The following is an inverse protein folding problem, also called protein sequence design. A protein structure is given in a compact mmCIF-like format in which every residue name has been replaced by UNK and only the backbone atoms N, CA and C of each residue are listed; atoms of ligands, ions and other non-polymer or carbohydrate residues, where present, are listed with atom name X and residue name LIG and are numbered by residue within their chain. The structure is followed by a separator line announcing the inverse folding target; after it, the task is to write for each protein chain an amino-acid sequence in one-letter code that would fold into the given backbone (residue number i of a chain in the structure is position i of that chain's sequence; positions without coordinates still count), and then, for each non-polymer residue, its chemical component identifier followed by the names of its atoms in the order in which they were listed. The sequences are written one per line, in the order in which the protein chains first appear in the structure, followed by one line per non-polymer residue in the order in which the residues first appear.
data_IF_804484079970
#
_entry.id   IF_804484079970
#
_cell.length_a   1.000
_cell.length_b   1.000
_cell.length_c   1.000
_cell.angle_alpha   90.00
_cell.angle_beta   90.00
_cell.angle_gamma   90.00
#
_symmetry.space_group_name_H-M   'P 1'
#
loop_
_entity.id
_entity.type
_entity.pdbx_description
1 polymer ?
#
# COMPACT_ATOMS: atom_id res chain seq x y z
N UNK A 1 21.95 -3.69 -80.34
CA UNK A 1 22.30 -3.14 -79.07
C UNK A 1 21.08 -3.46 -77.90
N UNK A 2 21.26 -4.79 -77.43
CA UNK A 2 20.34 -4.73 -76.05
C UNK A 2 20.78 -5.31 -74.96
N UNK A 3 20.43 -3.51 -73.73
CA UNK A 3 20.94 -3.92 -72.33
C UNK A 3 19.89 -4.35 -71.42
N UNK A 4 20.51 -5.49 -70.76
CA UNK A 4 19.18 -6.35 -70.25
C UNK A 4 19.05 -5.44 -68.55
N UNK A 5 17.74 -5.43 -68.33
CA UNK A 5 17.85 -5.14 -67.25
C UNK A 5 17.76 -6.21 -66.30
N UNK A 6 18.84 -5.63 -65.30
CA UNK A 6 18.84 -6.42 -63.99
C UNK A 6 17.72 -6.72 -62.85
N UNK A 7 16.89 -7.97 -63.15
CA UNK A 7 15.79 -8.10 -62.08
C UNK A 7 16.04 -8.55 -60.64
N UNK A 8 16.56 -8.40 -59.76
CA UNK A 8 16.90 -8.81 -58.42
C UNK A 8 15.34 -9.14 -57.61
N UNK A 9 15.70 -10.38 -57.56
CA UNK A 9 14.53 -11.72 -56.81
C UNK A 9 15.34 -11.82 -55.54
N UNK A 10 14.46 -11.17 -54.21
CA UNK A 10 14.41 -11.27 -52.94
C UNK A 10 13.76 -12.72 -52.91
N UNK A 11 14.37 -13.53 -52.54
CA UNK A 11 13.92 -14.97 -51.81
C UNK A 11 14.16 -14.67 -50.63
N UNK A 12 12.47 -14.81 -50.14
CA UNK A 12 12.00 -14.71 -48.67
C UNK A 12 12.03 -16.20 -48.15
N UNK A 13 13.22 -16.55 -46.63
CA UNK A 13 14.03 -17.71 -46.62
C UNK A 13 15.04 -17.12 -45.45
N UNK A 14 14.48 -17.00 -44.53
CA UNK A 14 15.15 -17.48 -42.57
C UNK A 14 15.01 -16.41 -41.74
N UNK A 15 13.75 -16.77 -41.10
CA UNK A 15 13.65 -16.07 -39.85
C UNK A 15 12.45 -16.86 -39.08
N UNK A 16 12.24 -17.98 -39.34
CA UNK A 16 11.81 -19.06 -38.28
C UNK A 16 12.69 -19.86 -37.27
N UNK A 17 12.96 -19.32 -36.78
CA UNK A 17 14.30 -19.53 -35.51
C UNK A 17 14.34 -18.53 -34.65
N UNK A 18 13.73 -18.27 -33.95
CA UNK A 18 13.97 -17.39 -32.63
C UNK A 18 13.05 -17.78 -31.32
N UNK A 19 13.49 -19.41 -31.06
CA UNK A 19 12.55 -19.68 -29.57
C UNK A 19 13.50 -19.71 -28.61
N UNK A 20 13.80 -19.08 -27.91
CA UNK A 20 14.19 -18.89 -26.27
C UNK A 20 15.79 -19.17 -26.28
N UNK A 21 16.66 -18.21 -25.64
CA UNK A 21 16.33 -17.98 -24.19
C UNK A 21 16.36 -16.94 -23.19
N UNK A 22 14.95 -16.22 -23.49
CA UNK A 22 14.85 -14.81 -22.78
C UNK A 22 13.69 -15.32 -21.54
N UNK A 23 12.99 -15.93 -21.67
CA UNK A 23 12.21 -16.86 -20.45
C UNK A 23 12.11 -17.06 -19.48
N UNK A 24 13.68 -17.37 -18.86
CA UNK A 24 13.96 -18.00 -17.77
C UNK A 24 14.82 -17.23 -16.53
N UNK A 25 14.19 -15.61 -16.55
CA UNK A 25 14.52 -15.11 -15.28
C UNK A 25 13.54 -13.98 -15.01
N UNK A 26 12.40 -14.28 -14.97
CA UNK A 26 11.79 -13.43 -14.36
C UNK A 26 11.87 -13.82 -12.65
N UNK A 27 12.65 -13.31 -12.06
CA UNK A 27 12.54 -13.92 -10.58
C UNK A 27 11.56 -13.25 -9.96
N UNK A 28 10.42 -13.97 -9.65
CA UNK A 28 9.57 -13.51 -8.71
C UNK A 28 9.65 -12.97 -7.54
N UNK A 29 10.10 -11.90 -7.34
CA UNK A 29 10.08 -11.10 -6.32
C UNK A 29 8.88 -10.87 -5.77
N UNK A 30 8.30 -12.41 -5.00
CA UNK A 30 7.15 -12.70 -4.41
C UNK A 30 7.48 -12.18 -3.01
N UNK A 31 8.00 -11.06 -2.36
CA UNK A 31 7.92 -10.94 -0.83
C UNK A 31 6.47 -10.33 -0.46
N UNK A 32 5.27 -10.69 0.41
CA UNK A 32 4.63 -10.31 0.95
C UNK A 32 5.25 -9.05 2.33
N UNK A 33 6.08 -8.09 1.21
CA UNK A 33 6.17 -6.78 2.26
C UNK A 33 4.57 -6.68 3.03
N UNK A 34 4.64 -6.40 3.97
CA UNK A 34 3.47 -6.02 4.90
C UNK A 34 3.82 -4.63 4.85
N UNK A 35 3.20 -3.72 3.97
CA UNK A 35 3.61 -2.08 4.06
C UNK A 35 2.76 -1.69 5.27
N UNK A 36 3.41 -0.60 6.10
CA UNK A 36 2.89 -0.32 7.16
C UNK A 36 1.45 0.57 6.72
N UNK A 37 0.11 0.52 7.31
CA UNK A 37 -0.96 0.46 6.82
C UNK A 37 -1.85 0.57 8.45
N UNK A 38 -2.45 0.97 8.21
CA UNK A 38 -3.79 1.47 9.51
C UNK A 38 -4.99 1.58 9.00
N UNK A 39 -5.49 0.96 8.78
CA UNK A 39 -7.07 0.66 8.25
C UNK A 39 -8.30 0.71 9.66
N UNK A 40 -9.26 1.86 9.85
CA UNK A 40 -10.24 1.57 10.67
C UNK A 40 -10.99 0.20 10.05
N UNK A 41 -11.52 -0.28 11.29
CA UNK A 41 -12.57 -0.55 11.12
C UNK A 41 -13.93 -0.40 11.31
N UNK A 42 -14.72 -0.17 10.35
CA UNK A 42 -16.03 0.31 10.25
C UNK A 42 -17.07 0.05 11.32
N UNK A 43 -17.13 -1.00 12.23
CA UNK A 43 -18.04 -1.63 12.88
C UNK A 43 -18.38 -0.82 14.35
N UNK A 44 -17.53 0.34 14.28
CA UNK A 44 -18.29 1.37 15.18
C UNK A 44 -19.17 2.43 14.95
N UNK A 45 -19.49 2.48 13.27
CA UNK A 45 -20.40 3.18 12.95
C UNK A 45 -20.29 4.75 12.86
N UNK A 46 -20.86 5.37 13.34
CA UNK A 46 -21.00 6.85 13.54
C UNK A 46 -19.38 7.63 14.19
N UNK A 47 -19.67 6.36 15.50
CA UNK A 47 -18.11 6.33 16.43
C UNK A 47 -16.79 5.88 15.69
N UNK A 48 -16.71 5.89 14.37
CA UNK A 48 -15.32 5.36 13.86
C UNK A 48 -14.35 6.16 13.92
N UNK A 49 -13.36 5.13 14.50
CA UNK A 49 -12.04 5.45 14.20
C UNK A 49 -11.40 6.63 12.62
N UNK A 50 -10.82 7.66 12.48
CA UNK A 50 -10.80 7.82 11.59
C UNK A 50 -8.76 8.79 11.72
N UNK A 51 -8.18 8.20 10.62
CA UNK A 51 -6.82 8.09 10.62
C UNK A 51 -6.34 9.30 9.73
N UNK A 52 -5.65 10.41 10.09
CA UNK A 52 -5.36 12.02 9.56
C UNK A 52 -3.98 11.99 9.38
N UNK A 53 -2.95 11.28 8.29
CA UNK A 53 -1.99 11.08 8.21
C UNK A 53 -1.48 12.22 8.17
N UNK A 54 -0.08 12.18 8.07
CA UNK A 54 1.21 13.09 7.77
C UNK A 54 0.76 14.39 8.93
N UNK A 55 0.33 14.00 9.60
CA UNK A 55 -0.24 15.97 10.86
C UNK A 55 0.68 16.38 11.63
N UNK A 56 0.92 17.28 11.98
CA UNK A 56 1.92 17.87 12.50
C UNK A 56 1.43 17.87 14.33
N UNK A 57 2.23 16.90 15.41
CA UNK A 57 1.97 16.82 16.30
C UNK A 57 3.09 17.15 17.26
N UNK A 58 3.27 18.16 17.85
CA UNK A 58 3.63 18.84 18.94
C UNK A 58 5.29 19.14 18.15
N UNK A 59 5.54 19.63 16.76
CA UNK A 59 6.52 19.96 15.87
C UNK A 59 7.19 18.69 15.29
N UNK A 60 6.34 16.99 15.47
CA UNK A 60 6.58 15.96 14.69
C UNK A 60 5.47 15.70 13.94
N UNK A 61 5.99 15.47 12.13
CA UNK A 61 4.87 14.77 11.56
C UNK A 61 4.60 13.43 12.41
N UNK A 62 3.44 12.77 12.20
CA UNK A 62 2.59 11.62 12.96
C UNK A 62 1.40 11.49 12.15
N UNK A 63 1.17 9.91 12.03
CA UNK A 63 -0.69 9.95 11.32
C UNK A 63 -1.06 10.18 12.64
N UNK A 64 -2.69 11.16 12.61
CA UNK A 64 -3.39 11.30 14.03
C UNK A 64 -4.76 10.86 14.07
N UNK A 65 -4.76 9.96 14.97
CA UNK A 65 -6.12 9.07 15.40
C UNK A 65 -6.90 9.90 16.16
N UNK A 66 -8.53 10.18 15.42
CA UNK A 66 -9.48 10.78 15.97
C UNK A 66 -10.43 9.63 15.93
N UNK A 67 -11.86 10.82 16.40
CA UNK A 67 -12.80 9.86 16.36
C UNK A 67 -12.77 8.44 17.16
N UNK A 68 -13.53 7.33 17.14
CA UNK A 68 -13.29 6.32 18.07
C UNK A 68 -14.95 6.70 19.04
N UNK A 69 -15.42 5.47 19.97
CA UNK A 69 -15.94 5.25 20.85
C UNK A 69 -15.97 5.67 22.52
N UNK A 70 -16.27 6.89 22.47
CA UNK A 70 -16.39 7.05 24.19
C UNK A 70 -17.13 6.30 25.26
N UNK A 71 -16.79 5.19 26.35
CA UNK A 71 -17.92 5.36 27.30
C UNK A 71 -16.88 5.47 28.95
N UNK A 72 -17.60 6.46 29.21
CA UNK A 72 -16.66 6.77 30.75
C UNK A 72 -15.76 7.56 30.32
N UNK A 73 -14.78 7.21 30.99
CA UNK A 73 -13.06 7.50 31.04
C UNK A 73 -12.40 6.68 29.95
N UNK A 74 -13.27 5.52 29.05
CA UNK A 74 -12.48 5.12 28.40
C UNK A 74 -12.90 5.29 26.80
N UNK A 75 -11.76 5.46 25.71
CA UNK A 75 -11.99 5.64 24.22
C UNK A 75 -11.71 4.44 23.58
N UNK A 76 -12.30 3.83 22.93
CA UNK A 76 -12.54 3.04 21.55
C UNK A 76 -11.99 3.02 20.49
N UNK A 77 -10.71 2.38 20.28
CA UNK A 77 -10.59 2.72 18.33
C UNK A 77 -11.08 1.33 18.36
N UNK A 78 -10.98 0.85 17.26
CA UNK A 78 -11.31 -0.15 15.95
C UNK A 78 -10.72 -0.03 14.77
N UNK A 79 -9.87 -1.12 14.59
CA UNK A 79 -8.67 -1.14 13.19
C UNK A 79 -9.26 -2.56 12.45
N UNK A 80 -9.06 -2.63 11.40
CA UNK A 80 -8.92 -3.70 10.37
C UNK A 80 -7.91 -4.42 10.60
N UNK A 81 -6.87 -3.60 10.16
CA UNK A 81 -5.19 -3.25 10.26
C UNK A 81 -4.36 -2.30 10.75
N UNK A 82 -3.46 -2.74 11.55
CA UNK A 82 -2.73 -1.72 12.46
C UNK A 82 -1.22 -2.00 12.53
N UNK A 83 -0.86 -1.62 11.81
CA UNK A 83 0.93 -1.85 11.09
C UNK A 83 1.51 -0.40 11.32
N UNK A 84 2.71 -0.30 11.57
CA UNK A 84 3.69 0.97 12.72
C UNK A 84 4.82 0.65 11.49
N UNK A 85 5.20 1.15 10.57
CA UNK A 85 6.49 1.02 9.83
C UNK A 85 7.42 1.59 11.13
N UNK A 86 8.61 1.13 10.21
CA UNK A 86 9.88 2.02 10.86
C UNK A 86 9.80 3.38 10.37
N UNK A 87 10.52 3.87 11.50
CA UNK A 87 10.20 5.54 12.13
C UNK A 87 9.11 6.36 11.59
N UNK A 88 8.07 5.61 11.29
CA UNK A 88 6.38 5.92 11.57
C UNK A 88 6.52 6.34 12.83
N UNK A 89 5.42 7.05 13.16
CA UNK A 89 4.86 7.51 14.09
C UNK A 89 3.37 7.82 14.34
N UNK A 90 2.48 7.19 15.53
CA UNK A 90 1.29 7.43 15.74
C UNK A 90 0.82 8.40 16.83
N UNK A 91 -0.04 9.27 16.69
CA UNK A 91 -0.71 9.61 17.93
C UNK A 91 -2.12 9.72 17.95
N UNK A 92 -2.38 9.45 18.98
CA UNK A 92 -3.69 8.95 19.26
C UNK A 92 -4.45 10.45 20.49
N UNK A 93 -4.89 11.02 19.40
CA UNK A 93 -6.32 11.81 20.02
C UNK A 93 -6.59 12.07 21.22
N UNK A 94 -6.18 12.74 22.71
CA UNK A 94 -7.35 12.56 23.86
C UNK A 94 -7.56 13.28 24.32
N UNK A 95 -8.75 13.50 24.48
CA UNK A 95 -9.92 14.55 24.55
C UNK A 95 -10.03 14.48 25.92
N UNK A 96 -10.33 15.76 26.69
CA UNK A 96 -10.53 16.27 28.31
C UNK A 96 -11.39 14.57 28.48
N UNK A 97 -11.13 14.25 30.02
CA UNK A 97 -11.94 13.52 30.92
C UNK A 97 -11.62 11.75 30.38
N UNK A 98 -10.64 11.63 29.07
CA UNK A 98 -10.29 10.56 28.92
C UNK A 98 -8.78 9.85 29.43
N UNK A 99 -9.13 8.76 29.97
CA UNK A 99 -7.75 7.88 30.97
C UNK A 99 -7.32 7.04 30.11
N UNK A 100 -8.21 6.32 29.54
CA UNK A 100 -7.67 5.01 28.85
C UNK A 100 -8.42 5.19 27.41
N UNK A 101 -7.08 4.73 26.57
CA UNK A 101 -7.68 4.69 25.17
C UNK A 101 -7.12 3.03 24.80
N UNK A 102 -8.20 2.59 24.56
CA UNK A 102 -8.40 0.62 23.65
C UNK A 102 -8.46 0.71 22.29
N UNK A 103 -7.29 0.05 22.11
CA UNK A 103 -7.50 -0.27 20.25
C UNK A 103 -8.17 -1.75 20.22
N UNK A 104 -8.45 -1.99 19.62
CA UNK A 104 -8.89 -3.45 18.45
C UNK A 104 -8.73 -3.53 17.42
N UNK A 105 -7.54 -4.98 17.08
CA UNK A 105 -7.75 -5.09 15.77
C UNK A 105 -8.20 -6.67 15.22
N UNK A 106 -9.05 -6.15 14.02
CA UNK A 106 -10.21 -7.24 13.75
C UNK A 106 -9.42 -8.24 12.65
N UNK A 107 -8.60 -7.52 11.89
CA UNK A 107 -8.31 -8.45 10.67
C UNK A 107 -9.01 -8.87 9.66
#
# INVERSE_FOLDING_TARGET
MGGRKLVITLTLGWARAMAFPLGWLTLAMSGNYALADIVPDGTLGSESSVVIPNTNVRGKIADKIEGGATRGSNLFHSFQEFNVGELQRVYFANPSGIETILTRVTG
#
